data_IF_896108057721
#
_entry.id   IF_896108057721
#
_cell.length_a   1.000
_cell.length_b   1.000
_cell.length_c   1.000
_cell.angle_alpha   90.00
_cell.angle_beta   90.00
_cell.angle_gamma   90.00
#
_symmetry.space_group_name_H-M   'P 1'
#
loop_
_entity.id
_entity.type
_entity.pdbx_description
1 polymer ?
#
# COMPACT_ATOMS: atom_id res chain seq x y z
N UNK A 1 -0.18 -11.15 18.67
CA UNK A 1 0.72 -10.40 17.59
C UNK A 1 1.25 -10.88 16.59
N UNK A 2 0.33 -11.04 15.39
CA UNK A 2 0.61 -11.33 13.98
C UNK A 2 1.04 -10.71 12.90
N UNK A 3 1.21 -9.87 12.47
CA UNK A 3 1.61 -9.32 11.12
C UNK A 3 1.76 -10.40 9.80
N UNK A 4 0.72 -9.69 8.88
CA UNK A 4 0.69 -10.19 7.78
C UNK A 4 0.75 -8.62 6.42
N UNK A 5 1.14 -9.09 5.34
CA UNK A 5 1.08 -7.74 4.64
C UNK A 5 0.29 -8.73 3.58
N UNK A 6 -0.99 -7.85 3.19
CA UNK A 6 -2.16 -8.31 2.01
C UNK A 6 -2.12 -7.89 0.62
N UNK A 7 -2.43 -8.05 -0.51
CA UNK A 7 -2.80 -6.54 -1.35
C UNK A 7 -4.26 -6.28 -0.88
N UNK A 8 -4.37 -4.89 -1.58
CA UNK A 8 -5.76 -4.62 -1.27
C UNK A 8 -6.51 -4.99 -2.08
N UNK A 9 -6.37 -6.06 -3.18
CA UNK A 9 -6.92 -6.73 -4.52
C UNK A 9 -7.96 -7.97 -3.59
N UNK A 10 -7.04 -8.83 -2.47
CA UNK A 10 -7.53 -9.86 -1.74
C UNK A 10 -8.32 -9.30 -0.60
N UNK A 11 -8.31 -7.71 -0.38
CA UNK A 11 -8.94 -7.11 0.71
C UNK A 11 -9.93 -6.41 0.28
N UNK A 12 -10.47 -6.48 -0.33
CA UNK A 12 -11.71 -5.51 -1.22
C UNK A 12 -12.52 -4.44 -0.08
N UNK A 13 -12.86 -5.11 0.93
CA UNK A 13 -13.63 -5.09 2.40
C UNK A 13 -13.07 -3.72 2.96
N UNK A 14 -11.77 -3.63 2.84
CA UNK A 14 -10.90 -3.05 3.51
C UNK A 14 -10.60 -1.31 2.91
N UNK A 15 -11.34 -1.52 1.18
CA UNK A 15 -10.82 -0.82 -0.13
C UNK A 15 -11.48 0.87 0.87
N UNK A 16 -12.63 1.44 1.14
CA UNK A 16 -13.11 2.56 1.50
C UNK A 16 -12.54 2.79 2.85
N UNK A 17 -12.01 1.97 3.87
CA UNK A 17 -10.52 2.54 4.79
C UNK A 17 -9.53 2.90 4.19
N UNK A 18 -8.94 2.36 3.43
CA UNK A 18 -7.16 2.89 2.63
C UNK A 18 -8.00 4.26 1.87
N UNK A 19 -8.75 4.36 0.95
CA UNK A 19 -9.13 5.13 0.28
C UNK A 19 -9.38 6.61 1.37
N UNK A 20 -9.60 6.59 3.00
CA UNK A 20 -9.77 7.55 3.58
C UNK A 20 -8.15 7.68 4.10
N UNK A 21 -7.27 6.82 4.30
CA UNK A 21 -6.15 6.93 4.69
C UNK A 21 -5.44 7.49 3.56
N UNK A 22 -5.60 7.65 2.21
CA UNK A 22 -4.92 7.67 1.28
C UNK A 22 -5.37 9.28 0.98
N UNK A 23 -6.53 9.97 1.40
CA UNK A 23 -6.73 11.12 1.43
C UNK A 23 -6.43 11.96 2.68
N UNK A 24 -6.36 11.28 3.77
CA UNK A 24 -5.34 11.80 5.02
C UNK A 24 -3.88 11.77 4.61
N UNK A 25 -3.11 11.43 4.13
CA UNK A 25 -2.06 11.28 3.65
C UNK A 25 -1.77 12.56 2.51
N UNK A 26 -2.94 13.43 1.87
CA UNK A 26 -2.96 13.77 1.56
C UNK A 26 -2.13 13.35 -0.37
N UNK A 27 -2.77 12.02 -0.77
CA UNK A 27 -2.02 11.46 -1.81
C UNK A 27 -3.21 12.01 -2.82
N UNK A 28 -2.96 12.26 -4.08
CA UNK A 28 -3.91 12.87 -5.24
C UNK A 28 -4.87 12.22 -5.84
N UNK A 29 -6.17 12.60 -5.88
CA UNK A 29 -7.17 11.78 -6.20
C UNK A 29 -6.89 11.14 -7.40
N UNK A 30 -6.70 11.44 -8.09
CA UNK A 30 -5.79 11.16 -9.72
C UNK A 30 -5.14 9.55 -9.09
N UNK A 31 -4.49 9.65 -8.38
CA UNK A 31 -3.57 8.60 -7.79
C UNK A 31 -4.43 7.32 -6.81
N UNK A 32 -5.25 7.98 -6.22
CA UNK A 32 -6.32 6.99 -5.16
C UNK A 32 -7.42 6.15 -6.21
N UNK A 33 -7.93 7.11 -7.24
CA UNK A 33 -8.68 6.52 -7.88
C UNK A 33 -7.85 5.41 -9.31
N UNK A 34 -6.77 5.68 -9.52
CA UNK A 34 -5.94 4.70 -10.31
C UNK A 34 -5.74 3.38 -9.70
N UNK A 35 -4.93 3.41 -8.53
CA UNK A 35 -5.03 2.32 -7.71
C UNK A 35 -5.97 1.72 -7.48
N UNK A 36 -6.93 2.09 -7.18
CA UNK A 36 -8.34 1.25 -6.78
C UNK A 36 -8.77 0.86 -7.95
N UNK A 37 -9.07 1.39 -9.38
CA UNK A 37 -9.12 0.60 -10.44
C UNK A 37 -8.55 -0.63 -10.64
N UNK A 38 -6.96 -0.79 -10.68
CA UNK A 38 -6.15 -1.65 -10.90
C UNK A 38 -6.29 -2.47 -9.38
N UNK A 39 -6.66 -2.28 -8.33
CA UNK A 39 -6.95 -2.94 -6.71
C UNK A 39 -8.04 -4.31 -7.04
N UNK A 40 -9.20 -3.25 -7.91
CA UNK A 40 -10.10 -4.05 -8.52
C UNK A 40 -10.66 -4.98 -9.39
N UNK A 41 -9.27 -5.29 -10.12
CA UNK A 41 -8.60 -6.48 -11.50
C UNK A 41 -7.74 -7.34 -10.13
N UNK A 42 -8.53 -8.65 -9.62
CA UNK A 42 -7.85 -9.18 -9.22
C UNK A 42 -6.62 -9.81 -9.92
N UNK A 43 -6.52 -10.11 -11.33
CA UNK A 43 -5.87 -10.56 -12.32
C UNK A 43 -3.96 -9.91 -12.04
N UNK A 44 -4.31 -8.22 -11.41
CA UNK A 44 -3.68 -7.63 -11.40
C UNK A 44 -2.87 -7.27 -10.14
N UNK A 45 -2.87 -8.32 -9.30
CA UNK A 45 -2.73 -8.73 -7.69
C UNK A 45 -0.92 -8.60 -7.62
N UNK A 46 -0.45 -9.51 -8.51
CA UNK A 46 0.89 -9.27 -8.65
C UNK A 46 1.78 -8.13 -9.35
N UNK A 47 1.27 -7.54 -10.38
CA UNK A 47 1.60 -6.53 -10.86
C UNK A 47 1.60 -4.81 -10.36
N UNK A 48 2.44 -4.05 -10.61
CA UNK A 48 2.45 -2.65 -10.25
C UNK A 48 2.41 -1.87 -11.48
N UNK A 49 0.67 -0.88 -10.54
CA UNK A 49 1.16 -0.52 -9.30
C UNK A 49 0.43 -1.38 -8.58
N UNK A 50 0.63 -1.43 -7.59
CA UNK A 50 -0.48 -2.51 -6.04
C UNK A 50 -0.59 -1.20 -4.92
N UNK A 51 -1.79 -1.32 -4.47
CA UNK A 51 -1.51 -1.11 -2.54
C UNK A 51 -1.40 -2.37 -1.79
N UNK A 52 -0.54 -2.34 -0.77
CA UNK A 52 -0.09 -3.22 0.11
C UNK A 52 -0.72 -2.88 1.41
N UNK A 53 -1.64 -4.07 2.17
CA UNK A 53 -2.02 -3.50 3.48
C UNK A 53 -1.19 -4.40 4.29
N UNK A 54 -0.95 -3.03 5.55
CA UNK A 54 0.03 -4.02 7.07
C UNK A 54 -1.83 -4.25 7.86
N UNK A 55 -1.34 -5.45 8.44
CA UNK A 55 -2.32 -5.92 9.14
C UNK A 55 -1.37 -6.29 10.29
N UNK A 56 -2.50 -5.93 11.28
CA UNK A 56 -1.61 -6.61 12.99
C UNK A 56 -3.03 -7.13 13.54
N UNK A 57 -3.11 -8.40 13.56
CA UNK A 57 -3.94 -8.97 14.11
C UNK A 57 -5.35 -9.61 13.47
N UNK A 58 -4.99 -9.35 12.18
CA UNK A 58 -6.10 -9.09 10.85
C UNK A 58 -6.52 -7.85 10.87
N UNK A 59 -6.50 -6.97 11.47
CA UNK A 59 -6.72 -5.80 11.25
C UNK A 59 -5.75 -4.30 10.78
N UNK A 60 -6.50 -3.93 9.47
CA UNK A 60 -5.56 -3.03 9.12
C UNK A 60 -4.90 -1.73 9.74
N UNK A 61 -3.39 -1.66 9.99
CA UNK A 61 -2.86 -0.52 10.18
C UNK A 61 -2.38 0.27 9.37
N UNK A 62 -2.19 -0.19 8.51
CA UNK A 62 -1.41 0.92 7.19
C UNK A 62 -1.60 0.26 6.25
N UNK A 63 -1.21 1.13 5.15
CA UNK A 63 -0.96 1.00 3.75
C UNK A 63 0.86 1.46 2.89
N UNK A 64 0.72 0.90 1.98
CA UNK A 64 1.93 1.59 0.88
C UNK A 64 1.10 1.34 -0.30
N UNK A 65 1.40 2.23 -1.17
CA UNK A 65 1.67 1.62 -2.58
C UNK A 65 2.94 1.47 -3.59
N UNK A 66 2.87 0.55 -4.32
CA UNK A 66 3.98 0.31 -4.98
C UNK A 66 3.55 0.78 -6.66
N UNK A 67 4.43 1.48 -7.03
CA UNK A 67 4.03 2.51 -8.37
C UNK A 67 5.60 2.43 -9.36
N UNK A 68 4.85 1.71 -10.38
CA UNK A 68 6.00 1.90 -11.54
C UNK A 68 5.92 3.56 -12.59
N UNK A 69 6.81 3.09 -12.22
CA UNK A 69 7.29 4.83 -13.27
C UNK A 69 7.50 4.49 -14.47
N UNK A 70 6.66 5.18 -15.46
CA UNK A 70 6.22 4.94 -16.90
C UNK A 70 7.21 6.39 -17.18
N UNK A 71 7.99 7.51 -16.44
CA UNK A 71 8.12 8.37 -16.81
C UNK A 71 9.82 8.55 -16.87
N UNK A 72 10.22 8.19 -15.41
CA UNK A 72 12.00 7.96 -15.10
C UNK A 72 12.20 6.71 -16.05
N UNK A 73 13.38 7.31 -17.62
CA UNK A 73 14.32 6.32 -18.11
C UNK A 73 15.01 5.44 -17.35
N UNK A 74 15.63 5.36 -15.80
CA UNK A 74 16.15 4.87 -15.07
C UNK A 74 15.59 3.68 -14.33
N UNK A 75 15.53 2.66 -14.87
CA UNK A 75 14.18 1.67 -14.63
C UNK A 75 15.19 0.95 -13.06
N UNK A 76 16.31 0.82 -12.86
CA UNK A 76 17.13 0.15 -12.08
C UNK A 76 16.34 0.19 -10.22
N UNK A 77 15.38 1.25 -10.46
CA UNK A 77 14.43 2.47 -8.93
C UNK A 77 13.26 1.52 -9.04
N UNK A 78 12.88 0.73 -9.72
CA UNK A 78 11.41 0.45 -9.82
C UNK A 78 11.20 -1.06 -9.33
N UNK A 79 10.35 -1.17 -8.82
CA UNK A 79 8.95 -0.17 -8.71
C UNK A 79 9.38 0.67 -7.25
N UNK A 80 8.74 2.08 -7.46
CA UNK A 80 9.15 2.88 -6.20
C UNK A 80 7.51 3.13 -5.13
N UNK A 81 8.57 2.73 -3.68
CA UNK A 81 7.40 2.80 -2.52
C UNK A 81 6.76 4.69 -2.91
N UNK A 82 5.62 4.59 -2.12
CA UNK A 82 4.38 5.85 -2.50
C UNK A 82 3.39 5.63 -1.39
N UNK A 83 2.72 7.29 -1.03
CA UNK A 83 1.73 6.69 -0.30
C UNK A 83 1.85 6.30 0.98
N UNK A 84 2.75 6.19 1.97
CA UNK A 84 2.76 5.29 3.15
C UNK A 84 1.25 6.15 4.42
N UNK A 85 0.92 5.25 4.59
CA UNK A 85 0.03 5.34 6.07
C UNK A 85 0.27 4.56 6.99
N UNK A 86 0.51 4.96 8.24
CA UNK A 86 -0.07 4.19 9.30
C UNK A 86 -0.73 4.93 10.44
N UNK A 87 -1.89 4.06 10.76
CA UNK A 87 -2.87 4.43 11.82
C UNK A 87 -2.06 5.06 13.71
N UNK A 88 -2.45 6.00 13.85
CA UNK A 88 -1.93 7.15 15.05
C UNK A 88 -0.96 6.05 15.98
N UNK A 89 -1.99 5.55 16.47
CA UNK A 89 -1.97 4.06 18.16
C UNK A 89 -1.19 3.13 17.84
N UNK A 90 -0.06 3.38 16.42
CA UNK A 90 0.42 2.48 15.91
C UNK A 90 2.06 3.06 15.49
N UNK A 91 1.85 4.40 15.34
CA UNK A 91 3.22 5.04 15.29
C UNK A 91 4.16 5.04 16.23
N UNK A 92 5.15 4.90 16.20
CA UNK A 92 6.30 5.00 17.26
C UNK A 92 5.85 3.24 17.42
N UNK A 93 5.27 2.11 17.65
CA UNK A 93 5.55 1.13 18.10
C UNK A 93 6.97 0.40 17.33
N UNK A 94 7.83 0.71 16.98
CA UNK A 94 8.75 0.29 16.28
C UNK A 94 9.33 -0.03 14.55
N UNK A 95 10.17 0.24 14.05
CA UNK A 95 10.50 0.26 12.81
C UNK A 95 10.32 -1.20 12.07
N UNK A 96 9.15 -1.92 12.56
CA UNK A 96 8.75 -3.16 12.26
C UNK A 96 7.52 -3.34 11.47
N UNK A 97 6.67 -2.06 11.26
CA UNK A 97 5.73 -2.13 10.50
C UNK A 97 6.37 -1.06 9.35
N UNK A 98 6.95 -0.36 8.94
CA UNK A 98 8.35 0.38 8.23
C UNK A 98 8.89 -0.60 7.42
N UNK A 99 9.73 -1.36 8.07
CA UNK A 99 10.33 -2.70 8.01
C UNK A 99 9.80 -3.62 7.02
N UNK A 100 8.84 -4.48 7.86
CA UNK A 100 8.20 -4.96 7.00
C UNK A 100 7.43 -4.38 5.65
N UNK A 101 6.89 -3.77 5.64
CA UNK A 101 6.49 -3.02 4.29
C UNK A 101 7.92 -2.37 3.36
N UNK A 102 8.71 -2.25 3.83
CA UNK A 102 9.55 -1.95 2.78
C UNK A 102 10.56 -3.52 2.81
N UNK A 103 10.83 -4.17 3.18
CA UNK A 103 11.41 -5.45 3.46
C UNK A 103 10.84 -6.88 2.75
N UNK A 104 10.09 -6.67 1.81
CA UNK A 104 9.14 -7.79 0.71
C UNK A 104 10.41 -6.32 -0.09
N UNK A 105 11.30 -6.43 -0.36
CA UNK A 105 12.25 -7.00 -1.60
C UNK A 105 11.34 -7.46 -2.72
N UNK A 106 11.14 -7.41 -3.60
CA UNK A 106 10.27 -8.08 -4.97
C UNK A 106 11.41 -8.72 -5.11
#
# INVERSE_FOLDING_TARGET
MFLRIDNLADRLEDLELIKKWLIQSQTSEVLIDYCTHISLNKNNKFDVPMILVALLDEKPVGTISLLSDSLIKDNKYTPWIANMFVVEDKRNMGEHICIIICSKKL
#
